data_IF_340889596417
#
_entry.id   IF_340889596417
#
_cell.length_a   1.000
_cell.length_b   1.000
_cell.length_c   1.000
_cell.angle_alpha   90.00
_cell.angle_beta   90.00
_cell.angle_gamma   90.00
#
_symmetry.space_group_name_H-M   'P 1'
#
loop_
_entity.id
_entity.type
_entity.pdbx_description
1 polymer ?
#
# COMPACT_ATOMS: atom_id res chain seq x y z
N UNK A 1 57.58 -39.68 39.33
CA UNK A 1 56.48 -39.56 39.29
C UNK A 1 55.78 -37.92 38.63
N UNK A 2 55.36 -38.03 37.23
CA UNK A 2 55.04 -36.41 36.93
C UNK A 2 54.66 -35.42 38.18
N UNK A 3 55.38 -33.95 38.02
CA UNK A 3 55.01 -32.59 39.18
C UNK A 3 54.30 -31.79 38.35
N UNK A 4 53.75 -30.82 38.79
CA UNK A 4 53.19 -30.18 38.54
C UNK A 4 54.60 -29.00 37.81
N UNK A 5 54.37 -28.42 37.53
CA UNK A 5 54.59 -26.86 37.36
C UNK A 5 55.04 -26.40 35.68
N UNK A 6 54.82 -24.52 35.20
CA UNK A 6 55.46 -24.13 34.16
C UNK A 6 54.52 -23.89 33.39
N UNK A 7 53.71 -22.73 33.72
CA UNK A 7 54.29 -21.06 33.91
C UNK A 7 54.72 -20.62 32.96
N UNK A 8 53.71 -19.82 31.92
CA UNK A 8 53.83 -18.68 31.14
C UNK A 8 55.07 -18.56 29.75
N UNK A 9 54.61 -18.77 28.78
CA UNK A 9 55.51 -17.95 27.99
C UNK A 9 54.18 -17.62 26.16
N UNK A 10 54.13 -16.13 26.44
CA UNK A 10 53.76 -15.80 25.21
C UNK A 10 53.15 -16.71 23.64
N UNK A 11 51.83 -15.59 24.00
CA UNK A 11 51.83 -14.70 22.76
C UNK A 11 51.90 -14.47 21.46
N UNK A 12 50.60 -15.42 21.35
CA UNK A 12 49.79 -15.28 20.21
C UNK A 12 48.67 -15.79 19.84
N UNK A 13 47.37 -15.08 19.80
CA UNK A 13 46.47 -15.51 19.20
C UNK A 13 45.41 -14.60 20.00
N UNK A 14 45.91 -12.99 20.51
CA UNK A 14 44.85 -12.48 20.09
C UNK A 14 44.96 -10.88 19.64
N UNK A 15 44.96 -11.45 18.36
CA UNK A 15 44.86 -10.60 17.34
C UNK A 15 44.60 -10.97 16.06
N UNK A 16 42.87 -11.56 16.28
CA UNK A 16 41.96 -11.07 15.09
C UNK A 16 40.18 -11.42 15.28
N UNK A 17 39.99 -11.16 16.51
CA UNK A 17 38.38 -11.21 16.32
C UNK A 17 37.75 -9.47 16.77
N UNK A 18 38.15 -8.69 16.17
CA UNK A 18 37.77 -7.17 15.64
C UNK A 18 38.00 -6.44 14.20
N UNK A 19 37.06 -7.09 13.34
CA UNK A 19 36.69 -6.52 12.05
C UNK A 19 35.93 -7.56 11.22
N UNK A 20 34.33 -7.90 11.72
CA UNK A 20 33.24 -7.81 10.91
C UNK A 20 32.94 -6.82 10.87
N UNK A 21 33.06 -5.92 9.67
CA UNK A 21 32.12 -5.06 9.25
C UNK A 21 31.19 -5.60 8.78
N UNK A 22 29.90 -5.20 9.45
CA UNK A 22 28.66 -5.17 7.75
C UNK A 22 28.90 -4.62 7.06
N UNK A 23 29.50 -5.14 5.63
CA UNK A 23 30.03 -4.18 4.55
C UNK A 23 28.31 -4.00 4.32
N UNK A 24 29.04 -2.22 4.08
CA UNK A 24 27.67 -1.29 2.99
C UNK A 24 27.46 -2.56 1.62
N UNK A 25 27.00 -2.39 1.44
CA UNK A 25 26.30 -2.94 0.40
C UNK A 25 24.75 -3.88 -0.05
N UNK A 26 23.97 -3.46 0.55
CA UNK A 26 22.97 -4.44 -0.46
C UNK A 26 22.34 -3.38 -1.25
N UNK A 27 22.61 -3.65 -2.65
CA UNK A 27 22.18 -3.30 -3.91
C UNK A 27 21.36 -1.86 -4.07
N UNK A 28 21.55 -1.31 -4.44
CA UNK A 28 21.14 -0.63 -5.38
C UNK A 28 20.60 -1.67 -6.03
N UNK A 29 19.42 -1.17 -6.78
CA UNK A 29 18.71 -1.57 -8.09
C UNK A 29 18.22 -2.70 -7.78
N UNK A 30 16.74 -3.32 -7.06
CA UNK A 30 16.34 -3.82 -7.70
C UNK A 30 14.96 -2.97 -8.59
N UNK A 31 15.86 -3.02 -9.73
CA UNK A 31 15.05 -2.95 -10.88
C UNK A 31 13.63 -4.82 -10.83
N UNK A 32 12.38 -4.07 -9.91
CA UNK A 32 11.74 -5.35 -10.01
C UNK A 32 11.39 -5.40 -11.74
N UNK A 33 11.73 -6.59 -12.21
CA UNK A 33 10.99 -7.11 -13.37
C UNK A 33 9.53 -7.41 -13.23
N UNK A 34 8.66 -6.33 -13.17
CA UNK A 34 7.07 -6.25 -12.71
C UNK A 34 6.69 -6.46 -14.33
N UNK A 35 6.76 -8.02 -14.86
CA UNK A 35 6.12 -8.51 -15.62
C UNK A 35 4.75 -7.85 -15.58
N UNK A 36 3.94 -6.89 -16.17
CA UNK A 36 2.45 -5.59 -15.66
C UNK A 36 1.99 -6.82 -15.83
N UNK A 37 0.96 -6.81 -14.93
CA UNK A 37 -0.62 -7.59 -15.35
C UNK A 37 -1.01 -7.21 -16.63
N UNK A 38 -0.92 -6.01 -16.80
CA UNK A 38 -1.56 -5.30 -18.72
C UNK A 38 -0.77 -5.54 -19.48
N UNK A 39 -0.97 -6.00 -20.27
CA UNK A 39 -0.38 -6.76 -21.13
C UNK A 39 -0.23 -5.35 -22.43
N UNK A 40 -0.96 -3.99 -22.29
CA UNK A 40 -0.48 -2.74 -22.50
C UNK A 40 0.24 -2.11 -22.24
N UNK A 41 0.54 -2.42 -21.24
CA UNK A 41 1.49 -1.36 -19.78
C UNK A 41 0.43 -0.90 -18.56
N UNK A 42 0.69 -0.32 -17.35
CA UNK A 42 0.05 0.18 -17.01
C UNK A 42 0.34 1.67 -16.55
N UNK A 43 -0.35 2.79 -16.19
CA UNK A 43 -0.52 3.93 -15.94
C UNK A 43 -0.49 4.43 -14.68
N UNK A 44 0.19 5.34 -13.89
CA UNK A 44 0.34 6.04 -12.69
C UNK A 44 -1.03 5.73 -11.90
N UNK A 45 -1.87 6.00 -12.65
CA UNK A 45 -3.41 6.06 -12.38
C UNK A 45 -3.76 4.64 -11.91
N UNK A 46 -3.57 4.08 -13.19
CA UNK A 46 -3.86 2.27 -12.71
C UNK A 46 -3.95 1.77 -12.06
N UNK A 47 -2.67 1.73 -11.86
CA UNK A 47 -1.52 1.46 -10.62
C UNK A 47 -2.23 1.78 -8.81
N UNK A 48 -2.28 3.49 -8.93
CA UNK A 48 -3.40 3.78 -7.87
C UNK A 48 -4.47 3.35 -7.99
N UNK A 49 -5.30 3.17 -8.84
CA UNK A 49 -6.34 2.32 -8.33
C UNK A 49 -6.29 1.17 -8.17
N UNK A 50 -5.51 0.54 -8.69
CA UNK A 50 -5.33 -1.02 -7.67
C UNK A 50 -4.86 -1.19 -6.25
N UNK A 51 -4.03 -0.35 -5.83
CA UNK A 51 -3.70 -0.10 -5.02
C UNK A 51 -4.99 0.64 -3.70
N UNK A 52 -6.01 1.67 -3.83
CA UNK A 52 -7.09 1.37 -3.46
C UNK A 52 -8.49 0.33 -3.85
N UNK A 53 -8.27 -0.34 -4.65
CA UNK A 53 -8.99 -1.64 -4.36
C UNK A 53 -8.64 -2.54 -3.63
N UNK A 54 -7.30 -2.46 -3.15
CA UNK A 54 -6.75 -3.33 -2.38
C UNK A 54 -6.79 -3.14 -0.62
N UNK A 55 -6.65 -1.60 -0.77
CA UNK A 55 -6.97 -0.81 0.36
C UNK A 55 -8.28 -1.29 0.82
N UNK A 56 -9.15 -1.19 -0.17
CA UNK A 56 -10.84 -1.51 -0.15
C UNK A 56 -11.43 -2.73 0.38
N UNK A 57 -10.66 -3.75 -0.25
CA UNK A 57 -11.11 -5.45 0.15
C UNK A 57 -10.33 -5.76 1.30
N UNK A 58 -8.76 -4.86 1.90
CA UNK A 58 -8.99 -5.60 2.84
C UNK A 58 -9.97 -4.53 4.15
N UNK A 59 -10.20 -3.47 3.97
CA UNK A 59 -11.15 -2.83 4.89
C UNK A 59 -12.61 -3.56 4.49
N UNK A 60 -12.85 -4.20 3.65
CA UNK A 60 -14.08 -5.07 3.82
C UNK A 60 -13.73 -6.44 4.96
N UNK A 61 -12.79 -7.26 4.19
CA UNK A 61 -12.33 -7.75 5.18
C UNK A 61 -12.49 -7.81 7.07
N UNK A 62 -11.59 -6.38 7.02
CA UNK A 62 -11.54 -6.20 8.50
C UNK A 62 -12.81 -5.51 9.44
N UNK A 63 -13.67 -4.81 8.33
CA UNK A 63 -15.00 -4.67 8.83
C UNK A 63 -15.79 -5.92 9.20
N UNK A 64 -15.53 -7.01 9.12
CA UNK A 64 -15.96 -8.11 8.86
C UNK A 64 -15.57 -8.93 9.87
N UNK A 65 -14.55 -8.80 10.47
CA UNK A 65 -13.71 -9.35 11.36
C UNK A 65 -13.68 -8.57 12.38
N UNK A 66 -14.66 -7.54 12.48
CA UNK A 66 -14.77 -6.68 13.67
C UNK A 66 -13.37 -5.77 13.95
N UNK A 67 -12.65 -5.48 13.16
CA UNK A 67 -11.38 -4.83 13.36
C UNK A 67 -11.60 -3.30 13.14
N UNK A 68 -10.54 -2.62 13.67
CA UNK A 68 -10.39 -1.24 13.42
C UNK A 68 -9.78 -1.13 12.38
N UNK A 69 -10.69 0.05 11.67
CA UNK A 69 -9.79 0.31 9.67
C UNK A 69 -8.61 1.19 10.20
N UNK A 70 -7.81 0.61 9.01
CA UNK A 70 -6.63 1.02 8.75
C UNK A 70 -6.97 2.13 8.32
N UNK A 71 -5.36 3.21 8.99
CA UNK A 71 -5.22 4.79 8.71
C UNK A 71 -5.30 4.84 7.41
N UNK A 72 -5.76 6.05 7.09
CA UNK A 72 -5.33 6.77 5.81
C UNK A 72 -4.31 6.55 4.69
N UNK A 73 -4.48 6.25 4.32
CA UNK A 73 -3.18 6.23 2.91
C UNK A 73 -2.79 7.27 2.06
N UNK A 74 -1.39 8.29 2.64
CA UNK A 74 -1.34 9.25 1.88
C UNK A 74 -0.96 9.26 0.58
N UNK A 75 -0.60 7.75 -0.15
CA UNK A 75 -0.69 7.65 -0.94
C UNK A 75 -1.29 8.25 -2.20
N UNK A 76 -3.07 7.81 -1.61
CA UNK A 76 -3.79 8.75 -2.11
C UNK A 76 -4.08 9.92 -2.74
N UNK A 77 -3.57 10.18 -2.29
CA UNK A 77 -3.19 12.39 -2.38
C UNK A 77 -3.04 12.10 -3.86
N UNK A 78 -2.01 11.08 -4.19
CA UNK A 78 -1.84 10.93 -5.55
C UNK A 78 -2.93 10.89 -6.59
N UNK A 79 -4.29 10.64 -6.31
CA UNK A 79 -4.98 10.91 -7.24
C UNK A 79 -5.30 12.22 -7.94
N UNK A 80 -4.85 13.43 -7.55
CA UNK A 80 -5.02 14.12 -8.13
C UNK A 80 -3.53 14.79 -9.35
N UNK A 81 -2.37 13.78 -9.05
CA UNK A 81 -0.94 14.29 -9.77
C UNK A 81 -0.82 13.29 -10.79
N UNK A 82 -1.44 11.65 -10.74
CA UNK A 82 -0.90 10.55 -11.16
C UNK A 82 -1.56 10.43 -12.66
N UNK A 83 -0.68 9.98 -13.80
CA UNK A 83 -0.76 10.45 -14.89
C UNK A 83 -1.91 9.22 -15.51
N UNK A 84 -2.36 9.86 -16.10
CA UNK A 84 -3.67 8.50 -16.65
C UNK A 84 -3.38 7.77 -17.92
N UNK A 85 -3.46 6.56 -18.93
CA UNK A 85 -3.13 6.22 -19.56
C UNK A 85 -3.15 6.87 -21.13
N UNK A 86 -1.93 6.78 -21.95
CA UNK A 86 -1.98 7.19 -22.93
C UNK A 86 -3.19 7.38 -23.78
N UNK A 87 -3.67 8.43 -24.79
CA UNK A 87 -5.48 8.90 -25.05
C UNK A 87 -6.34 8.61 -24.35
N UNK A 88 -6.58 8.43 -22.53
CA UNK A 88 -7.43 8.84 -21.80
C UNK A 88 -7.30 10.13 -21.28
N UNK A 89 -8.25 11.10 -21.16
CA UNK A 89 -8.16 12.67 -20.83
C UNK A 89 -9.43 12.22 -19.59
N UNK A 90 -9.13 12.93 -18.64
CA UNK A 90 -10.12 13.22 -16.98
C UNK A 90 -10.78 14.51 -17.40
N UNK A 91 -12.27 13.96 -16.89
CA UNK A 91 -13.32 15.21 -17.16
C UNK A 91 -12.99 16.19 -16.27
N UNK A 92 -13.87 17.39 -16.40
CA UNK A 92 -13.97 18.43 -15.62
C UNK A 92 -14.57 18.08 -14.42
N UNK A 93 -15.15 17.34 -13.64
CA UNK A 93 -15.40 16.41 -12.68
C UNK A 93 -14.33 15.67 -12.08
N UNK A 94 -13.46 15.23 -12.20
CA UNK A 94 -12.28 14.02 -11.63
C UNK A 94 -11.68 14.63 -10.74
N UNK A 95 -11.50 15.93 -10.13
CA UNK A 95 -10.63 16.42 -8.78
C UNK A 95 -12.06 16.78 -7.77
N UNK A 96 -12.98 17.37 -8.02
CA UNK A 96 -13.93 16.83 -7.15
C UNK A 96 -14.49 15.45 -6.86
N UNK A 97 -14.44 14.59 -7.79
CA UNK A 97 -14.89 13.44 -7.76
C UNK A 97 -13.57 12.43 -6.51
N UNK A 98 -11.94 13.16 -7.08
CA UNK A 98 -11.27 12.83 -6.26
C UNK A 98 -11.04 13.22 -4.42
N UNK A 99 -11.73 14.61 -4.55
CA UNK A 99 -11.87 15.10 -2.98
C UNK A 99 -12.93 14.66 -2.12
N UNK A 100 -14.37 14.14 -2.86
CA UNK A 100 -15.10 13.23 -2.68
C UNK A 100 -14.66 11.93 -1.97
N UNK A 101 -13.80 11.40 -2.87
CA UNK A 101 -13.16 9.59 -2.43
C UNK A 101 -12.10 9.70 -1.12
N UNK A 102 -11.05 10.73 -0.87
CA UNK A 102 -10.48 11.22 -0.08
C UNK A 102 -11.00 11.74 1.11
N UNK A 103 -12.05 12.46 1.19
CA UNK A 103 -13.09 12.47 2.09
C UNK A 103 -13.45 11.23 2.75
N UNK A 104 -14.18 10.36 2.18
CA UNK A 104 -14.21 9.28 2.60
C UNK A 104 -13.59 8.38 2.84
N UNK A 105 -12.46 8.12 2.72
CA UNK A 105 -11.53 7.21 2.97
C UNK A 105 -11.11 7.71 4.63
N UNK A 106 -11.24 8.74 4.57
CA UNK A 106 -10.54 9.95 6.26
C UNK A 106 -12.06 9.60 6.84
N UNK A 107 -12.86 9.63 6.48
CA UNK A 107 -14.20 9.24 7.61
C UNK A 107 -13.79 8.06 7.72
N UNK A 108 -13.94 7.09 6.93
CA UNK A 108 -13.89 5.44 7.04
C UNK A 108 -12.74 5.33 7.99
N UNK A 109 -11.57 5.99 7.83
CA UNK A 109 -10.12 5.71 8.58
C UNK A 109 -10.64 6.35 10.15
N UNK A 110 -11.44 7.04 10.62
CA UNK A 110 -12.04 7.64 11.82
C UNK A 110 -13.09 7.32 12.40
N UNK A 111 -13.71 6.38 11.79
CA UNK A 111 -15.13 5.96 12.01
C UNK A 111 -14.71 4.85 13.30
N UNK A 112 -15.54 4.76 14.29
CA UNK A 112 -16.00 4.37 15.37
C UNK A 112 -16.59 3.19 14.84
N UNK A 113 -16.87 2.30 15.83
CA UNK A 113 -17.84 0.90 15.37
C UNK A 113 -19.42 1.10 15.07
N UNK A 114 -20.24 2.08 15.68
CA UNK A 114 -21.59 2.19 15.11
C UNK A 114 -21.89 2.78 14.06
N UNK A 115 -20.99 3.43 13.29
CA UNK A 115 -20.98 4.22 12.23
C UNK A 115 -20.01 3.72 10.97
N UNK A 116 -19.23 2.43 11.66
CA UNK A 116 -18.28 1.95 10.44
C UNK A 116 -18.54 0.93 9.41
N UNK A 117 -19.65 0.38 9.25
CA UNK A 117 -20.38 -0.27 8.09
C UNK A 117 -20.72 1.10 7.12
N UNK A 118 -21.42 2.02 7.81
CA UNK A 118 -22.08 3.51 6.80
C UNK A 118 -21.24 4.28 6.03
N UNK A 119 -20.09 4.55 6.94
CA UNK A 119 -18.73 5.32 6.36
C UNK A 119 -17.89 4.36 5.27
N UNK A 120 -17.91 2.91 5.51
CA UNK A 120 -17.36 1.81 4.49
C UNK A 120 -18.24 2.12 3.03
N UNK A 121 -19.25 1.89 3.33
CA UNK A 121 -20.64 2.00 2.37
C UNK A 121 -20.36 3.30 1.59
N UNK A 122 -19.97 4.49 2.42
CA UNK A 122 -19.42 5.99 2.05
C UNK A 122 -19.03 6.04 0.73
N UNK A 123 -18.07 5.41 1.33
CA UNK A 123 -16.02 5.32 0.80
C UNK A 123 -16.23 4.63 -0.68
N UNK A 124 -16.95 3.33 -0.66
CA UNK A 124 -17.47 2.31 -2.06
C UNK A 124 -18.73 3.50 -2.86
N UNK A 125 -19.41 3.89 -1.90
CA UNK A 125 -20.61 4.74 -3.34
C UNK A 125 -19.35 6.29 -3.57
N UNK A 126 -18.52 6.78 -3.25
CA UNK A 126 -17.74 7.73 -3.93
C UNK A 126 -16.48 7.04 -4.88
N UNK A 127 -16.45 5.95 -4.88
CA UNK A 127 -15.80 5.21 -5.69
C UNK A 127 -16.46 4.92 -7.16
N UNK A 128 -18.16 4.64 -6.80
CA UNK A 128 -19.07 4.87 -8.14
C UNK A 128 -19.11 6.38 -8.49
N UNK A 129 -19.28 7.22 -7.82
CA UNK A 129 -19.65 8.50 -8.45
C UNK A 129 -18.74 8.61 -9.61
N UNK A 130 -17.34 8.57 -9.43
CA UNK A 130 -16.29 8.94 -10.13
C UNK A 130 -16.19 7.82 -11.55
N UNK A 131 -16.32 6.67 -10.98
CA UNK A 131 -16.34 5.48 -11.77
C UNK A 131 -17.65 5.41 -13.19
N UNK A 132 -18.68 5.91 -12.62
CA UNK A 132 -19.93 5.97 -13.38
C UNK A 132 -19.73 7.16 -14.67
N UNK A 133 -19.18 8.04 -14.40
CA UNK A 133 -18.42 8.87 -15.08
C UNK A 133 -17.61 9.18 -15.98
N UNK A 134 -16.56 8.66 -15.61
CA UNK A 134 -15.56 8.99 -15.81
C UNK A 134 -14.41 7.48 -15.93
N UNK A 135 -14.70 5.84 -15.91
CA UNK A 135 -14.10 5.51 -16.07
C UNK A 135 -14.77 3.72 -15.86
N UNK A 136 -16.25 3.93 -16.58
CA UNK A 136 -17.48 2.76 -16.18
C UNK A 136 -17.02 0.87 -15.45
N UNK A 137 -15.99 0.87 -16.27
CA UNK A 137 -15.35 -0.42 -16.61
C UNK A 137 -15.34 -1.45 -15.52
N UNK A 138 -15.02 -0.59 -14.18
CA UNK A 138 -15.06 -0.91 -12.88
C UNK A 138 -16.01 -1.61 -11.85
N UNK A 139 -17.32 -0.88 -12.56
CA UNK A 139 -18.59 -0.13 -11.76
C UNK A 139 -19.30 -1.46 -11.07
N UNK A 140 -19.22 -2.81 -12.05
CA UNK A 140 -20.21 -3.59 -11.53
C UNK A 140 -19.71 -4.44 -10.67
N UNK A 141 -18.48 -4.99 -10.40
CA UNK A 141 -17.34 -5.05 -9.50
C UNK A 141 -17.15 -3.96 -8.07
N UNK A 142 -17.14 -3.20 -7.86
CA UNK A 142 -17.31 -1.94 -7.32
C UNK A 142 -18.72 -2.16 -6.27
N UNK A 143 -20.02 -2.00 -7.06
CA UNK A 143 -21.02 -2.39 -6.17
C UNK A 143 -21.41 -3.98 -5.72
N UNK A 144 -20.30 -4.53 -6.05
CA UNK A 144 -20.57 -6.08 -4.89
C UNK A 144 -19.71 -5.86 -3.99
N UNK A 145 -18.81 -4.39 -3.77
CA UNK A 145 -18.23 -4.22 -2.35
C UNK A 145 -18.73 -3.85 -1.16
N UNK A 146 -19.87 -3.44 -1.61
CA UNK A 146 -21.14 -2.98 -0.71
C UNK A 146 -21.39 -4.17 0.10
N UNK A 147 -21.57 -3.63 1.79
CA UNK A 147 -21.79 -4.27 3.04
C UNK A 147 -23.30 -3.90 3.64
N UNK A 148 -23.65 -4.95 3.78
CA UNK A 148 -25.52 -5.03 4.68
C UNK A 148 -24.82 -4.88 6.46
#
# INVERSE_FOLDING_TARGET
MKKVIIIIALIAGVLAFQAIRPESGLIEQAAADTMDVNPNGSSELSLLMRDMQKYTNQAKADLKAGKAPAPYPAAFNKLFTAKISENNTKSDFYNQFGELYISSVKNYASSTTENRVETYNNMVNACLACHSQHCPGPVPVIKKMKVE
#
